data_IF_358250932069
#
_entry.id   IF_358250932069
#
_cell.length_a   1.000
_cell.length_b   1.000
_cell.length_c   1.000
_cell.angle_alpha   90.00
_cell.angle_beta   90.00
_cell.angle_gamma   90.00
#
_symmetry.space_group_name_H-M   'P 1'
#
loop_
_entity.id
_entity.type
_entity.pdbx_description
1 polymer ?
#
# COMPACT_ATOMS: atom_id res chain seq x y z
N UNK A 1 -6.71 5.14 7.85
CA UNK A 1 -5.41 4.67 7.49
C UNK A 1 -4.29 4.96 7.95
N UNK A 2 -3.86 6.29 8.21
CA UNK A 2 -2.42 6.55 9.07
C UNK A 2 -2.26 5.50 10.92
N UNK A 3 -3.66 5.29 11.43
CA UNK A 3 -3.45 4.61 12.54
C UNK A 3 -3.05 3.56 12.48
N UNK A 4 -3.76 2.92 11.45
CA UNK A 4 -3.50 1.57 11.05
C UNK A 4 -1.86 1.38 10.29
N UNK A 5 -1.62 2.23 9.60
CA UNK A 5 0.43 1.87 9.13
C UNK A 5 0.92 2.66 10.03
N UNK A 6 0.70 3.15 11.28
CA UNK A 6 1.41 3.76 12.81
C UNK A 6 1.47 2.47 13.43
N UNK A 7 0.11 1.59 13.09
CA UNK A 7 0.22 0.27 14.35
C UNK A 7 1.24 -0.72 13.27
N UNK A 8 1.22 -0.77 11.85
CA UNK A 8 1.73 -1.59 11.65
C UNK A 8 3.75 -1.36 11.21
N UNK A 9 3.84 -0.43 11.34
CA UNK A 9 5.46 0.36 11.91
C UNK A 9 5.85 -0.14 12.97
N UNK A 10 5.04 0.04 14.30
CA UNK A 10 5.26 -0.31 15.47
C UNK A 10 5.24 -2.04 15.68
N UNK A 11 4.63 -2.76 15.23
CA UNK A 11 4.78 -3.85 15.19
C UNK A 11 5.76 -4.74 14.52
N UNK A 12 6.43 -3.70 13.62
CA UNK A 12 7.68 -4.47 12.73
C UNK A 12 8.82 -3.84 13.53
N UNK A 13 8.90 -2.63 14.37
CA UNK A 13 10.02 -2.52 15.18
C UNK A 13 9.88 -3.20 16.23
N UNK A 14 8.70 -3.50 17.16
CA UNK A 14 8.37 -4.28 17.98
C UNK A 14 9.09 -5.81 18.13
N UNK A 15 9.43 -6.13 16.48
CA UNK A 15 10.24 -7.75 16.61
C UNK A 15 11.28 -7.03 16.25
N UNK A 16 12.24 -6.45 15.44
CA UNK A 16 13.14 -6.21 15.11
C UNK A 16 14.42 -5.25 15.70
N UNK A 17 13.81 -4.50 16.85
CA UNK A 17 14.38 -3.79 17.46
C UNK A 17 14.87 -4.60 19.00
N UNK A 18 16.34 -4.29 19.60
CA UNK A 18 16.68 -4.53 20.93
C UNK A 18 15.91 -4.25 21.59
N UNK A 19 16.36 -5.24 23.21
CA UNK A 19 15.54 -5.04 24.39
C UNK A 19 15.46 -3.80 24.87
N UNK A 20 16.33 -3.21 24.76
CA UNK A 20 17.04 -1.95 25.13
C UNK A 20 16.58 -0.57 24.58
N UNK A 21 15.88 -0.88 23.18
CA UNK A 21 15.62 0.14 22.14
C UNK A 21 16.40 1.18 21.64
N UNK A 22 17.77 1.15 21.67
CA UNK A 22 18.99 1.67 20.75
C UNK A 22 19.52 1.66 19.58
N UNK A 23 18.48 0.71 18.60
CA UNK A 23 18.76 0.44 17.80
C UNK A 23 17.24 0.51 16.28
N UNK A 24 16.37 1.69 17.12
CA UNK A 24 15.28 1.45 16.39
C UNK A 24 15.61 2.74 14.48
N UNK A 25 16.35 3.68 14.62
CA UNK A 25 16.15 4.18 13.93
C UNK A 25 16.86 3.65 12.26
N UNK A 26 18.03 2.27 12.48
CA UNK A 26 18.07 1.75 11.00
C UNK A 26 17.45 0.89 10.39
N UNK A 27 16.56 0.44 11.67
CA UNK A 27 15.05 -0.58 11.71
C UNK A 27 14.34 0.18 10.59
N UNK A 28 14.21 1.30 11.56
CA UNK A 28 12.81 2.31 10.62
C UNK A 28 13.56 2.50 8.95
N UNK A 29 14.13 2.70 8.65
CA UNK A 29 14.41 2.96 7.34
C UNK A 29 14.25 1.99 6.49
N UNK A 30 14.77 0.47 7.07
CA UNK A 30 15.44 -0.92 6.13
C UNK A 30 13.37 -1.34 6.09
N UNK A 31 12.78 -0.97 7.23
CA UNK A 31 11.23 -1.20 7.43
C UNK A 31 10.41 -0.75 6.55
N UNK A 32 10.65 0.92 6.09
CA UNK A 32 10.54 1.72 4.96
C UNK A 32 10.31 1.43 3.73
N UNK A 33 11.87 0.89 3.35
CA UNK A 33 12.11 0.31 2.32
C UNK A 33 11.29 -0.71 1.81
N UNK A 34 11.52 -1.76 2.61
CA UNK A 34 10.34 -2.95 2.14
C UNK A 34 8.74 -2.82 2.02
N UNK A 35 8.40 -1.88 2.91
CA UNK A 35 6.85 -1.31 3.47
C UNK A 35 7.05 -0.17 1.44
N UNK A 36 7.79 0.36 0.99
CA UNK A 36 7.64 1.18 0.14
C UNK A 36 7.57 0.23 -1.23
N UNK A 37 8.58 -0.98 -0.92
CA UNK A 37 8.65 -1.90 -2.44
C UNK A 37 7.95 -3.27 -2.40
N UNK A 38 7.36 -3.12 -1.34
CA UNK A 38 6.21 -4.45 -1.39
C UNK A 38 4.70 -4.05 -1.90
N UNK A 39 4.20 -5.23 -2.38
CA UNK A 39 2.50 -4.89 -2.81
C UNK A 39 1.74 -4.48 -1.50
N UNK A 40 1.12 -3.22 -1.99
CA UNK A 40 0.35 -3.08 -0.77
C UNK A 40 -0.82 -3.88 -0.75
N UNK A 41 -1.64 -4.67 0.07
CA UNK A 41 -3.12 -5.80 0.24
C UNK A 41 -4.13 -4.79 -0.55
N UNK A 42 -4.45 -3.69 -0.14
CA UNK A 42 -5.46 -2.42 -0.43
C UNK A 42 -5.57 -2.39 -1.61
N UNK A 43 -4.23 -1.77 -2.11
CA UNK A 43 -4.02 -1.08 -3.44
C UNK A 43 -3.35 -2.08 -5.07
N UNK A 44 -3.04 -3.33 -4.01
CA UNK A 44 -2.35 -4.33 -5.41
C UNK A 44 -1.12 -3.75 -5.88
N UNK A 45 -0.50 -2.67 -5.63
CA UNK A 45 0.56 -1.99 -5.79
C UNK A 45 1.71 -1.87 -4.89
N UNK A 46 2.94 -1.80 -5.37
CA UNK A 46 3.92 -1.19 -4.29
C UNK A 46 3.49 0.62 -3.94
N UNK A 47 3.82 1.09 -2.98
CA UNK A 47 3.79 2.74 -2.47
C UNK A 47 4.82 3.55 -3.42
N UNK A 48 5.84 2.45 -3.81
CA UNK A 48 6.80 3.41 -4.44
C UNK A 48 6.19 4.12 -6.22
N UNK A 49 5.82 2.65 -6.55
CA UNK A 49 5.19 2.66 -8.29
C UNK A 49 4.14 3.82 -8.07
N UNK A 50 3.27 3.70 -7.20
CA UNK A 50 1.99 4.37 -7.08
C UNK A 50 2.50 6.00 -6.68
N UNK A 51 3.86 6.52 -6.44
CA UNK A 51 4.04 7.64 -5.90
C UNK A 51 5.20 8.20 -7.31
N UNK A 52 6.06 6.83 -7.83
CA UNK A 52 6.53 7.75 -8.58
C UNK A 52 6.60 7.45 -9.58
N UNK A 53 5.72 6.30 -10.06
CA UNK A 53 5.42 5.83 -11.70
C UNK A 53 6.88 4.57 -11.59
N UNK A 54 7.26 4.16 -10.55
CA UNK A 54 8.25 3.14 -10.90
C UNK A 54 8.36 2.16 -9.80
N UNK A 55 9.17 1.14 -10.51
CA UNK A 55 9.82 0.11 -8.85
C UNK A 55 11.14 0.85 -8.08
N UNK A 56 11.34 0.62 -6.95
CA UNK A 56 12.14 1.30 -6.20
C UNK A 56 13.49 -0.11 -6.95
N UNK A 57 14.87 0.51 -6.58
CA UNK A 57 16.42 -0.43 -7.14
C UNK A 57 16.13 -0.85 -5.87
N UNK A 58 16.43 -2.34 -5.13
CA UNK A 58 16.73 -2.96 -4.17
C UNK A 58 18.17 -3.11 -4.10
N UNK A 59 19.17 -3.38 -3.04
CA UNK A 59 20.26 -4.28 -3.08
C UNK A 59 20.33 -5.32 -3.54
N UNK A 60 19.71 -6.39 -4.04
CA UNK A 60 19.41 -7.49 -4.87
C UNK A 60 19.83 -6.89 -6.24
N UNK A 61 18.71 -5.87 -6.68
CA UNK A 61 18.81 -5.38 -8.18
C UNK A 61 20.17 -4.66 -8.61
N UNK A 62 21.10 -4.14 -7.17
CA UNK A 62 22.42 -3.68 -7.60
C UNK A 62 23.43 -4.87 -7.93
N UNK A 63 23.26 -5.94 -6.45
CA UNK A 63 24.23 -7.27 -7.27
C UNK A 63 24.50 -8.51 -8.40
N UNK A 64 22.98 -8.04 -8.59
CA UNK A 64 22.46 -9.20 -9.87
C UNK A 64 22.11 -8.50 -11.23
N UNK A 65 22.64 -7.20 -10.93
CA UNK A 65 22.15 -6.10 -12.54
C UNK A 65 21.05 -6.40 -13.00
N UNK A 66 20.18 -5.50 -12.32
CA UNK A 66 19.12 -4.97 -12.69
C UNK A 66 19.31 -3.96 -13.68
N UNK A 67 19.08 -4.30 -15.65
CA UNK A 67 18.82 -3.02 -16.42
C UNK A 67 18.42 -1.95 -16.46
N UNK A 68 18.86 -0.75 -16.50
CA UNK A 68 18.18 0.59 -16.16
C UNK A 68 17.29 0.90 -17.43
N UNK A 69 16.06 1.24 -16.85
CA UNK A 69 14.86 1.93 -17.64
C UNK A 69 15.19 3.22 -17.67
N UNK A 70 16.31 3.83 -18.61
CA UNK A 70 16.65 5.34 -18.58
C UNK A 70 15.94 5.44 -19.98
N UNK A 71 15.12 6.25 -19.78
CA UNK A 71 14.30 7.40 -21.35
C UNK A 71 15.28 7.90 -22.02
N UNK A 72 14.83 7.70 -22.92
CA UNK A 72 16.08 8.18 -24.66
C UNK A 72 15.67 9.71 -23.91
N UNK A 73 14.63 10.47 -23.68
CA UNK A 73 14.36 11.58 -24.28
C UNK A 73 14.02 12.02 -22.44
N UNK A 74 13.38 13.56 -22.45
CA UNK A 74 12.96 14.04 -21.10
C UNK A 74 11.04 13.56 -21.83
N UNK A 75 11.21 14.10 -22.67
CA UNK A 75 9.54 13.88 -23.27
C UNK A 75 8.97 12.83 -23.27
N UNK A 76 9.68 11.70 -23.11
CA UNK A 76 9.28 10.41 -23.26
C UNK A 76 9.19 9.90 -21.97
N UNK A 77 9.89 10.19 -20.98
CA UNK A 77 10.05 9.91 -19.70
C UNK A 77 8.28 10.68 -18.69
N UNK A 78 8.73 11.66 -19.34
CA UNK A 78 7.00 12.49 -19.29
C UNK A 78 6.01 11.95 -18.88
N UNK A 79 5.97 11.09 -20.67
CA UNK A 79 4.66 10.43 -21.41
C UNK A 79 4.39 9.63 -20.49
N UNK A 80 5.82 8.83 -20.52
CA UNK A 80 5.80 7.52 -19.89
C UNK A 80 5.08 7.61 -18.07
N UNK A 81 5.56 8.54 -17.87
CA UNK A 81 5.49 8.93 -15.94
C UNK A 81 3.72 9.14 -16.23
N UNK A 82 3.35 9.74 -17.14
CA UNK A 82 1.97 10.14 -16.83
C UNK A 82 1.24 8.95 -16.90
N UNK A 83 1.36 8.18 -18.12
CA UNK A 83 0.70 6.97 -18.53
C UNK A 83 0.57 5.70 -17.20
N UNK A 84 2.10 5.95 -16.63
CA UNK A 84 1.86 4.73 -15.80
C UNK A 84 0.97 5.19 -14.30
N UNK A 85 1.53 6.59 -14.15
CA UNK A 85 0.51 7.17 -12.85
C UNK A 85 -0.94 6.83 -13.52
N UNK A 86 -1.42 7.32 -14.35
CA UNK A 86 -2.52 7.21 -14.59
C UNK A 86 -2.99 5.61 -14.54
N UNK A 87 -2.61 4.87 -14.92
CA UNK A 87 -2.67 3.45 -15.16
C UNK A 87 -3.22 2.79 -13.61
N UNK A 88 -1.93 2.83 -13.20
CA UNK A 88 -1.28 2.64 -11.83
C UNK A 88 -2.64 3.13 -10.88
N UNK A 89 -2.94 4.26 -10.91
CA UNK A 89 -3.94 4.73 -10.16
C UNK A 89 -5.24 4.09 -10.19
N UNK A 90 -6.21 4.09 -11.48
CA UNK A 90 -7.02 3.92 -12.22
C UNK A 90 -7.02 1.84 -11.59
N UNK A 91 -6.09 0.96 -11.80
CA UNK A 91 -6.05 -0.02 -11.42
C UNK A 91 -6.48 0.00 -9.44
N UNK A 92 -5.46 0.86 -9.23
CA UNK A 92 -5.77 1.13 -7.18
C UNK A 92 -7.22 1.49 -6.25
N UNK A 93 -7.80 1.86 -7.81
CA UNK A 93 -9.11 2.74 -7.47
C UNK A 93 -10.19 1.44 -7.49
N UNK A 94 -10.23 0.66 -8.50
CA UNK A 94 -10.73 -0.19 -9.48
C UNK A 94 -10.74 -1.29 -8.03
N UNK A 95 -9.77 -1.82 -7.76
CA UNK A 95 -9.69 -3.05 -6.40
C UNK A 95 -9.76 -2.64 -5.41
N UNK A 96 -9.85 -1.09 -4.98
CA UNK A 96 -10.20 -0.62 -3.64
C UNK A 96 -11.88 -0.83 -3.49
N UNK A 97 -12.69 -0.12 -4.91
CA UNK A 97 -14.44 -0.65 -5.33
C UNK A 97 -14.54 -2.05 -4.89
N UNK A 98 -14.07 -2.47 -5.25
CA UNK A 98 -14.27 -4.39 -5.62
C UNK A 98 -14.12 -4.50 -3.73
N UNK A 99 -13.16 -4.40 -3.14
CA UNK A 99 -12.82 -4.64 -2.01
C UNK A 99 -13.70 -4.22 -1.12
N UNK A 100 -14.23 -2.80 -1.17
CA UNK A 100 -15.23 -2.10 -0.62
C UNK A 100 -16.99 -2.59 -1.34
N UNK A 101 -17.08 -3.34 -1.97
CA UNK A 101 -18.73 -3.86 -1.88
C UNK A 101 -18.88 -4.76 -1.55
N UNK A 102 -17.28 -6.11 -1.87
CA UNK A 102 -17.60 -7.44 -1.31
C UNK A 102 -17.51 -7.05 0.66
N UNK A 103 -16.62 -6.08 1.14
CA UNK A 103 -16.75 -5.99 2.57
C UNK A 103 -18.58 -5.29 2.82
N UNK A 104 -18.84 -4.54 2.23
CA UNK A 104 -20.60 -4.53 2.42
C UNK A 104 -21.29 -5.53 2.27
N UNK A 105 -21.10 -6.19 1.24
CA UNK A 105 -21.83 -7.57 1.26
C UNK A 105 -21.99 -8.63 2.38
N UNK A 106 -20.19 -8.95 2.33
CA UNK A 106 -20.51 -9.10 4.27
C UNK A 106 -21.00 -8.77 5.05
N UNK A 107 -20.46 -7.73 5.07
CA UNK A 107 -21.44 -6.96 6.42
C UNK A 107 -23.38 -7.24 6.20
N UNK A 108 -23.97 -6.98 5.42
CA UNK A 108 -24.78 -6.77 4.95
C UNK A 108 -25.78 -8.23 4.80
N UNK A 109 -24.86 -9.74 4.78
CA UNK A 109 -25.37 -10.66 4.86
C UNK A 109 -25.69 -11.08 6.30
N UNK A 110 -25.48 -10.12 7.15
CA UNK A 110 -26.03 -10.78 8.36
C UNK A 110 -27.03 -9.96 9.44
N UNK A 111 -27.13 -9.03 8.25
CA UNK A 111 -28.20 -7.68 8.74
C UNK A 111 -29.53 -8.11 8.63
N UNK A 112 -30.20 -8.18 10.18
CA UNK A 112 -31.45 -8.61 9.84
C UNK A 112 -32.07 -7.52 10.30
N UNK A 113 -33.11 -7.28 9.48
CA UNK A 113 -33.91 -5.97 9.26
C UNK A 113 -34.84 -5.77 10.29
N UNK A 114 -34.72 -5.53 11.41
CA UNK A 114 -35.10 -4.84 12.27
C UNK A 114 -36.27 -4.05 11.82
N UNK A 115 -37.53 -4.49 11.40
CA UNK A 115 -38.73 -3.78 11.21
C UNK A 115 -39.36 -3.08 12.48
N UNK A 116 -38.90 -2.48 13.28
CA UNK A 116 -39.62 -1.63 14.57
C UNK A 116 -41.09 -1.00 14.09
N UNK A 117 -42.05 -1.44 14.79
CA UNK A 117 -43.48 -1.03 15.04
C UNK A 117 -43.68 0.26 15.24
N UNK A 118 -44.11 1.17 15.60
CA UNK A 118 -44.81 2.35 16.20
C UNK A 118 -45.54 1.68 17.43
N UNK A 119 -44.21 1.64 18.68
CA UNK A 119 -44.68 1.77 20.02
C UNK A 119 -43.31 1.09 20.68
N UNK A 120 -42.47 0.23 19.90
CA UNK A 120 -41.48 -0.45 20.44
C UNK A 120 -40.74 0.22 21.09
N UNK A 121 -40.25 -0.42 22.43
CA UNK A 121 -38.99 0.35 23.02
C UNK A 121 -37.27 0.06 22.56
N UNK A 122 -36.87 1.01 22.66
CA UNK A 122 -35.31 0.37 22.23
C UNK A 122 -34.62 0.54 23.52
#
# INVERSE_FOLDING_TARGET
MVERFNRTILNHLSLFVSKNQTDWDPQLSLFLLAYRSADHEATGCTPAHMLFGRTLRLPCDILFGRQSDTPSSSNEYLNNLEACLESVHAFARERIKLDSERMKTRYDSGATGHHFKEGDQV
#
